data_IF_908483193295
#
_entry.id   IF_908483193295
#
_cell.length_a   1.000
_cell.length_b   1.000
_cell.length_c   1.000
_cell.angle_alpha   90.00
_cell.angle_beta   90.00
_cell.angle_gamma   90.00
#
_symmetry.space_group_name_H-M   'P 1'
#
loop_
_entity.id
_entity.type
_entity.pdbx_description
1 polymer ?
#
# COMPACT_ATOMS: atom_id res chain seq x y z
N UNK A 1 -7.57 -19.52 -5.72
CA UNK A 1 -6.82 -17.97 -5.55
C UNK A 1 -8.66 -17.18 -6.59
N UNK A 2 -9.67 -16.45 -5.84
CA UNK A 2 -11.65 -16.60 -6.14
C UNK A 2 -10.76 -15.30 -7.04
N UNK A 3 -10.76 -14.81 -7.92
CA UNK A 3 -10.15 -13.70 -8.76
C UNK A 3 -11.59 -13.29 -9.75
N UNK A 4 -12.82 -13.55 -9.51
CA UNK A 4 -13.74 -14.35 -10.66
C UNK A 4 -15.01 -13.54 -9.72
N UNK A 5 -15.53 -12.83 -8.77
CA UNK A 5 -16.56 -13.13 -7.62
C UNK A 5 -17.27 -11.33 -8.14
N UNK A 6 -16.27 -10.82 -8.45
CA UNK A 6 -16.40 -9.15 -8.81
C UNK A 6 -16.48 -8.67 -9.97
N UNK A 7 -17.82 -8.50 -10.60
CA UNK A 7 -18.07 -8.42 -11.88
C UNK A 7 -18.48 -6.90 -12.33
N UNK A 8 -18.16 -5.89 -11.39
CA UNK A 8 -17.78 -4.72 -12.03
C UNK A 8 -15.99 -3.92 -10.99
N UNK A 9 -15.87 -3.60 -12.30
CA UNK A 9 -14.38 -2.37 -12.21
C UNK A 9 -14.43 -1.66 -10.44
N UNK A 10 -14.11 -2.49 -9.32
CA UNK A 10 -13.50 -1.65 -8.33
C UNK A 10 -15.12 -2.58 -7.31
N UNK A 11 -15.59 -3.47 -7.67
CA UNK A 11 -17.11 -3.68 -6.62
C UNK A 11 -16.40 -5.15 -6.18
N UNK A 12 -15.77 -4.68 -5.38
CA UNK A 12 -15.18 -5.95 -4.58
C UNK A 12 -13.87 -5.79 -3.80
N UNK A 13 -13.60 -4.71 -4.14
CA UNK A 13 -12.37 -4.46 -3.54
C UNK A 13 -12.34 -4.18 -2.00
N UNK A 14 -11.76 -4.61 -1.07
CA UNK A 14 -11.52 -4.24 0.69
C UNK A 14 -11.91 -2.82 1.30
N UNK A 15 -11.17 -1.75 0.35
CA UNK A 15 -12.16 -0.53 0.66
C UNK A 15 -13.17 0.02 0.33
N UNK A 16 -13.57 -0.73 -1.19
CA UNK A 16 -14.76 -0.22 -0.94
C UNK A 16 -15.91 -0.89 -0.21
N UNK A 17 -15.66 -1.85 0.19
CA UNK A 17 -16.43 -2.75 0.80
C UNK A 17 -16.84 -1.89 2.43
N UNK A 18 -15.70 -1.38 3.15
CA UNK A 18 -15.05 -1.27 3.63
C UNK A 18 -15.93 0.52 4.25
N UNK A 19 -16.09 1.22 3.19
CA UNK A 19 -16.25 2.65 2.95
C UNK A 19 -17.80 2.45 2.84
N UNK A 20 -18.38 1.22 2.18
CA UNK A 20 -20.03 1.19 1.59
C UNK A 20 -20.30 0.33 2.96
N UNK A 21 -20.00 -0.27 4.16
CA UNK A 21 -20.01 -0.85 5.25
C UNK A 21 -20.12 0.41 6.26
N UNK A 22 -19.76 1.18 6.64
CA UNK A 22 -19.20 2.86 7.38
C UNK A 22 -20.37 3.24 6.84
N UNK A 23 -20.21 3.76 5.77
CA UNK A 23 -21.59 4.51 5.45
C UNK A 23 -22.93 4.16 5.51
N UNK A 24 -23.22 2.79 5.68
CA UNK A 24 -24.50 2.51 5.94
C UNK A 24 -24.59 2.20 7.28
N UNK A 25 -23.45 1.97 8.57
CA UNK A 25 -23.47 1.77 9.65
C UNK A 25 -22.32 2.89 10.56
N UNK A 26 -22.53 3.60 10.53
CA UNK A 26 -21.67 4.82 10.88
C UNK A 26 -20.91 4.64 12.47
N UNK A 27 -21.66 4.12 13.37
CA UNK A 27 -20.75 3.12 14.59
C UNK A 27 -19.47 2.70 14.30
N UNK A 28 -19.10 1.92 12.96
CA UNK A 28 -17.83 1.28 12.35
C UNK A 28 -16.64 2.55 12.65
N UNK A 29 -17.41 4.03 12.34
CA UNK A 29 -16.20 4.94 12.25
C UNK A 29 -16.45 6.05 12.58
N UNK A 30 -17.14 6.02 13.75
CA UNK A 30 -17.61 7.12 14.85
C UNK A 30 -16.85 8.52 14.26
N UNK A 31 -15.40 8.58 14.47
CA UNK A 31 -14.68 9.44 14.42
C UNK A 31 -14.72 10.64 12.91
N UNK A 32 -15.29 9.66 12.09
CA UNK A 32 -15.12 10.38 10.55
C UNK A 32 -16.39 11.17 10.07
N UNK A 33 -16.94 11.47 10.91
CA UNK A 33 -18.55 11.97 10.78
C UNK A 33 -19.62 11.86 9.45
N UNK A 34 -19.61 10.38 9.23
CA UNK A 34 -20.12 9.47 8.40
C UNK A 34 -21.60 10.01 8.41
N UNK A 35 -21.76 10.20 9.72
CA UNK A 35 -23.33 10.08 10.27
C UNK A 35 -23.73 11.17 9.99
N UNK A 36 -23.15 12.57 9.40
CA UNK A 36 -23.92 14.00 9.29
C UNK A 36 -24.35 13.89 7.76
N UNK A 37 -25.19 13.35 7.48
CA UNK A 37 -25.79 13.18 6.10
C UNK A 37 -25.50 13.62 4.97
N UNK A 38 -25.43 13.35 3.84
CA UNK A 38 -24.78 13.87 2.38
C UNK A 38 -23.58 14.62 2.62
N UNK A 39 -22.80 14.24 3.56
CA UNK A 39 -21.40 15.10 3.50
C UNK A 39 -20.59 14.63 2.58
N UNK A 40 -20.96 14.80 0.96
CA UNK A 40 -19.46 14.08 0.05
C UNK A 40 -17.91 14.21 1.08
N UNK A 41 -17.86 15.69 1.27
CA UNK A 41 -16.04 15.17 2.09
C UNK A 41 -16.26 14.40 3.24
N UNK A 42 -16.96 14.09 4.34
CA UNK A 42 -16.54 13.19 5.04
C UNK A 42 -16.76 11.49 4.49
N UNK A 43 -17.20 11.53 3.25
CA UNK A 43 -16.57 9.97 2.64
C UNK A 43 -15.79 10.51 1.69
N UNK A 44 -15.04 11.21 1.08
CA UNK A 44 -13.66 11.56 0.45
C UNK A 44 -12.40 11.40 1.93
N UNK A 45 -12.72 12.13 2.70
CA UNK A 45 -11.75 11.77 4.32
C UNK A 45 -11.65 10.49 4.53
N UNK A 46 -12.87 9.62 4.40
CA UNK A 46 -12.52 8.06 5.09
C UNK A 46 -11.90 7.06 4.13
N UNK A 47 -12.17 7.37 2.24
CA UNK A 47 -11.70 6.77 1.54
C UNK A 47 -10.24 7.09 1.70
N UNK A 48 -9.72 8.43 1.85
CA UNK A 48 -8.17 8.95 1.67
C UNK A 48 -7.77 8.15 3.36
N UNK A 49 -8.43 8.11 4.01
CA UNK A 49 -8.22 7.53 5.49
C UNK A 49 -7.40 5.80 5.07
N UNK A 50 -8.62 5.39 4.53
CA UNK A 50 -8.21 3.91 4.02
C UNK A 50 -7.82 3.73 3.47
N UNK A 51 -7.13 4.43 2.06
CA UNK A 51 -6.16 4.01 0.61
C UNK A 51 -5.14 4.87 2.19
N UNK A 52 -4.80 5.32 2.77
CA UNK A 52 -3.39 5.78 3.53
C UNK A 52 -3.34 4.09 4.69
N UNK A 53 -4.23 3.81 5.50
CA UNK A 53 -4.00 2.94 5.99
C UNK A 53 -3.46 1.48 5.21
N UNK A 54 -3.67 1.56 3.98
CA UNK A 54 -3.73 0.12 3.12
C UNK A 54 -2.19 0.71 2.79
N UNK A 55 -2.11 1.52 2.07
CA UNK A 55 -0.33 1.92 2.05
C UNK A 55 0.36 1.93 3.09
N UNK A 56 0.28 2.28 4.11
CA UNK A 56 1.12 2.06 5.37
C UNK A 56 1.33 0.37 5.20
N UNK A 57 0.46 -0.10 5.33
CA UNK A 57 0.26 -1.41 6.33
C UNK A 57 1.04 -2.54 4.87
N UNK A 58 0.60 -2.00 3.66
CA UNK A 58 1.82 -2.61 2.56
C UNK A 58 3.24 -2.26 2.76
N UNK A 59 3.34 -1.29 3.00
CA UNK A 59 5.09 -0.46 3.66
C UNK A 59 5.07 -1.19 4.70
N UNK A 60 5.12 -1.42 5.86
CA UNK A 60 4.91 -2.21 7.14
C UNK A 60 5.51 -3.67 6.33
N UNK A 61 4.84 -4.66 5.13
CA UNK A 61 4.54 -5.73 5.30
C UNK A 61 5.81 -5.95 4.32
N UNK A 62 6.07 -4.70 3.30
CA UNK A 62 7.60 -5.22 2.30
C UNK A 62 8.38 -4.80 3.26
N UNK A 63 8.66 -4.13 4.44
CA UNK A 63 10.10 -3.65 5.62
C UNK A 63 10.31 -4.89 6.30
N UNK A 64 9.14 -5.78 6.70
CA UNK A 64 9.18 -6.36 7.75
C UNK A 64 9.96 -7.59 7.23
N UNK A 65 9.79 -8.22 5.99
CA UNK A 65 9.79 -9.10 5.04
C UNK A 65 9.65 -10.54 5.90
N UNK A 66 8.73 -10.49 6.79
CA UNK A 66 8.46 -11.99 7.36
C UNK A 66 6.82 -12.05 6.87
N UNK A 67 6.48 -13.47 6.63
CA UNK A 67 5.49 -14.05 6.62
C UNK A 67 4.57 -14.35 5.11
N UNK A 68 4.68 -15.54 4.20
CA UNK A 68 4.00 -16.28 3.66
C UNK A 68 2.77 -15.28 2.74
N UNK A 69 2.65 -13.79 2.79
CA UNK A 69 1.26 -13.47 2.04
C UNK A 69 2.07 -11.94 1.47
N UNK A 70 1.81 -11.70 0.22
CA UNK A 70 2.26 -10.46 -0.13
C UNK A 70 1.21 -9.94 0.54
N UNK A 71 1.35 -8.55 0.55
CA UNK A 71 0.44 -6.94 0.60
C UNK A 71 0.35 -6.66 -0.38
N UNK A 72 -1.07 -6.22 -0.73
CA UNK A 72 -1.27 -6.39 -1.98
C UNK A 72 -1.72 -4.81 -2.06
N UNK A 73 -1.32 -3.65 -2.58
CA UNK A 73 -1.68 -1.93 -2.68
C UNK A 73 -3.17 -2.18 -3.06
N UNK A 74 -4.18 -2.20 -2.65
CA UNK A 74 -5.69 -1.99 -3.04
C UNK A 74 -5.91 -1.11 -2.95
N UNK A 75 -5.68 -0.04 -2.51
CA UNK A 75 -5.00 1.71 -2.61
C UNK A 75 -4.65 2.03 -4.09
N UNK A 76 -4.25 1.15 -4.81
CA UNK A 76 -3.88 1.44 -6.46
C UNK A 76 -4.67 1.69 -7.36
N UNK A 77 -5.82 1.30 -7.15
CA UNK A 77 -7.33 1.23 -7.63
C UNK A 77 -7.76 2.95 -7.11
N UNK A 78 -7.11 3.49 -6.58
CA UNK A 78 -7.38 5.06 -6.60
C UNK A 78 -6.62 5.83 -6.50
N UNK A 79 -6.98 7.17 -6.83
CA UNK A 79 -5.54 8.48 -7.13
C UNK A 79 -4.42 8.26 -5.91
N UNK A 80 -3.62 8.05 -6.43
CA UNK A 80 -2.24 8.32 -5.55
C UNK A 80 -2.33 9.57 -5.05
N UNK A 81 -2.92 10.77 -4.93
CA UNK A 81 -3.09 11.54 -4.23
C UNK A 81 -3.79 11.54 -2.61
N UNK A 82 -4.98 10.23 -2.63
CA UNK A 82 -5.59 10.38 -1.41
C UNK A 82 -4.48 9.78 -0.23
N UNK A 83 -3.23 9.23 -0.85
CA UNK A 83 -1.95 9.04 0.30
C UNK A 83 -0.62 9.57 0.49
N UNK A 84 -1.21 11.67 0.19
CA UNK A 84 -0.28 12.55 0.04
C UNK A 84 0.37 12.95 1.29
N UNK A 85 -0.93 13.48 1.91
CA UNK A 85 -1.14 13.76 3.71
C UNK A 85 0.10 12.26 4.04
N UNK A 86 -0.26 11.24 4.01
CA UNK A 86 0.69 10.11 4.87
C UNK A 86 2.04 9.62 4.73
N UNK A 87 2.16 9.93 2.76
CA UNK A 87 3.19 9.87 1.96
C UNK A 87 4.29 11.02 2.75
N UNK A 88 3.82 12.49 2.72
CA UNK A 88 4.47 13.43 3.07
C UNK A 88 5.00 12.98 4.85
N UNK A 89 4.27 12.74 5.87
CA UNK A 89 4.43 12.60 6.87
C UNK A 89 5.47 11.55 7.56
N UNK A 90 5.56 10.32 6.28
CA UNK A 90 6.73 9.34 6.25
C UNK A 90 7.82 9.59 5.73
N UNK A 91 7.86 10.18 4.54
CA UNK A 91 8.74 10.09 3.59
C UNK A 91 9.07 11.68 3.74
N UNK A 92 8.58 12.70 4.57
CA UNK A 92 8.81 13.75 4.85
C UNK A 92 10.17 13.99 5.30
N UNK A 93 11.07 15.26 5.62
CA UNK A 93 12.08 15.61 6.08
C UNK A 93 12.06 15.63 7.79
N UNK A 94 11.06 15.43 8.20
CA UNK A 94 11.04 14.66 9.36
C UNK A 94 11.31 13.23 9.76
N UNK A 95 11.71 12.54 10.42
CA UNK A 95 11.77 10.89 10.68
C UNK A 95 11.17 10.78 11.28
N UNK A 96 10.41 11.35 12.42
CA UNK A 96 9.66 11.13 13.70
C UNK A 96 8.70 10.09 13.25
N UNK A 97 7.66 10.23 12.50
CA UNK A 97 6.27 9.55 12.05
C UNK A 97 6.83 8.05 11.25
N UNK A 98 7.81 8.03 10.88
CA UNK A 98 8.62 7.08 10.32
C UNK A 98 9.08 5.93 11.14
N UNK A 99 10.00 6.06 11.73
CA UNK A 99 10.55 6.07 13.34
C UNK A 99 9.60 5.04 14.25
N UNK A 100 8.37 6.05 14.24
CA UNK A 100 7.07 5.28 14.75
C UNK A 100 6.92 4.47 14.36
N UNK A 101 6.58 3.97 13.10
CA UNK A 101 5.94 2.96 12.37
C UNK A 101 7.15 1.93 12.32
N UNK A 102 8.24 2.13 12.01
CA UNK A 102 9.17 1.51 11.81
C UNK A 102 10.09 1.80 12.54
N UNK A 103 10.48 1.24 13.50
CA UNK A 103 11.82 1.48 14.56
C UNK A 103 12.81 1.07 14.33
N UNK A 104 12.85 -0.15 14.22
CA UNK A 104 14.10 -1.32 14.16
C UNK A 104 14.64 -0.92 12.20
N UNK A 105 14.06 -0.68 11.63
CA UNK A 105 14.51 -0.50 10.14
C UNK A 105 15.44 0.61 9.72
N UNK A 106 16.22 0.66 9.16
CA UNK A 106 17.06 2.46 8.31
C UNK A 106 16.44 2.51 7.00
N UNK A 107 16.51 3.88 6.95
CA UNK A 107 16.41 4.19 5.56
C UNK A 107 16.34 3.62 4.43
N UNK A 108 17.15 2.79 4.10
CA UNK A 108 18.12 2.83 2.92
C UNK A 108 16.86 1.43 2.58
N UNK A 109 16.77 0.53 3.72
CA UNK A 109 15.75 -0.80 3.53
C UNK A 109 14.23 -0.06 3.40
N UNK A 110 14.05 0.79 3.73
CA UNK A 110 12.83 1.99 3.56
C UNK A 110 12.51 1.88 2.41
N UNK A 111 13.29 2.90 1.54
CA UNK A 111 13.33 2.94 0.18
C UNK A 111 13.43 1.62 -1.21
N UNK A 112 14.09 1.09 -0.61
CA UNK A 112 14.27 -0.27 -1.44
C UNK A 112 12.84 -1.27 -1.04
N UNK A 113 12.13 -1.13 -0.39
CA UNK A 113 10.84 -1.71 0.14
C UNK A 113 9.46 -0.64 -0.40
N UNK A 114 10.03 0.40 -0.46
CA UNK A 114 9.36 1.49 -1.14
C UNK A 114 9.31 1.56 -2.54
N UNK A 115 10.12 1.02 -3.13
CA UNK A 115 10.19 0.69 -4.68
C UNK A 115 9.15 -0.08 -5.08
N UNK A 116 9.59 -1.56 -4.25
CA UNK A 116 8.97 -2.35 -4.48
C UNK A 116 7.42 -2.88 -4.60
N UNK A 117 7.10 -1.65 -3.64
CA UNK A 117 5.98 -1.53 -3.44
C UNK A 117 5.64 -0.36 -4.19
N UNK A 118 5.99 0.57 -4.52
CA UNK A 118 5.25 1.51 -5.77
C UNK A 118 5.27 0.80 -7.22
N UNK A 119 6.45 0.20 -7.80
CA UNK A 119 6.65 -1.11 -8.63
C UNK A 119 4.88 -1.81 -8.74
N UNK A 120 5.10 -2.68 -7.39
CA UNK A 120 3.73 -3.02 -7.63
C UNK A 120 2.46 -2.45 -7.75
N UNK A 121 2.43 -1.30 -7.08
CA UNK A 121 1.32 -0.23 -7.12
C UNK A 121 0.75 0.22 -8.40
N UNK A 122 1.99 0.42 -9.52
CA UNK A 122 1.80 1.06 -10.63
C UNK A 122 1.64 -0.23 -11.69
N UNK A 123 2.05 -1.13 -11.44
CA UNK A 123 1.79 -2.36 -12.28
C UNK A 123 0.40 -2.65 -12.25
N UNK A 124 0.04 -2.58 -11.37
CA UNK A 124 -1.53 -2.63 -10.72
C UNK A 124 -2.83 -1.71 -11.17
N UNK A 125 -2.24 -0.67 -10.83
CA UNK A 125 -3.04 0.67 -11.20
C UNK A 125 -2.81 0.56 -12.95
N UNK A 126 -2.26 0.27 -13.54
CA UNK A 126 -2.30 -0.50 -15.04
C UNK A 126 -3.02 -1.61 -15.55
N UNK A 127 -3.28 -2.21 -15.03
CA UNK A 127 -4.56 -3.68 -15.01
C UNK A 127 -6.02 -2.93 -15.42
N UNK A 128 -6.85 -3.72 -16.06
CA UNK A 128 -8.12 -3.48 -17.09
C UNK A 128 -8.81 -2.21 -16.52
N UNK A 129 -9.11 -0.99 -16.73
CA UNK A 129 -10.17 -0.41 -16.30
C UNK A 129 -10.23 0.64 -14.94
N UNK A 130 -8.81 0.76 -14.38
CA UNK A 130 -8.50 1.71 -13.66
C UNK A 130 -7.93 3.02 -14.17
N UNK A 131 -8.77 4.24 -13.65
CA UNK A 131 -8.74 5.69 -14.22
C UNK A 131 -7.65 6.03 -13.37
N UNK A 132 -6.62 5.39 -12.38
CA UNK A 132 -5.59 6.07 -11.59
C UNK A 132 -4.39 5.38 -12.88
N UNK A 133 -3.19 6.54 -12.31
CA UNK A 133 -1.85 5.79 -12.44
C UNK A 133 -1.37 6.36 -10.97
N UNK A 134 -0.12 5.05 -11.04
CA UNK A 134 0.63 5.65 -9.45
C UNK A 134 1.82 5.63 -10.43
N UNK A 135 2.96 6.77 -9.52
CA UNK A 135 4.48 6.67 -9.71
C UNK A 135 4.65 7.95 -10.58
N UNK A 136 3.26 8.94 -10.28
CA UNK A 136 4.15 10.25 -10.99
C UNK A 136 4.33 11.34 -9.44
N UNK A 137 3.99 10.90 -8.27
CA UNK A 137 4.52 11.25 -7.02
C UNK A 137 4.30 12.74 -7.22
N UNK A 138 3.19 13.36 -7.36
CA UNK A 138 2.50 14.38 -6.85
C UNK A 138 3.28 16.12 -6.13
N UNK A 139 3.80 15.12 -5.17
CA UNK A 139 4.09 15.88 -3.96
C UNK A 139 5.54 16.01 -3.83
N UNK A 140 6.04 15.35 -4.36
CA UNK A 140 8.14 15.48 -4.99
C UNK A 140 8.37 14.50 -3.62
N UNK A 141 8.27 14.38 -2.74
CA UNK A 141 8.38 13.70 -1.36
C UNK A 141 8.94 12.05 -1.51
N UNK A 142 8.14 11.38 -2.52
CA UNK A 142 8.88 10.00 -2.77
C UNK A 142 10.13 10.16 -4.03
N UNK A 143 10.28 10.71 -4.43
CA UNK A 143 11.12 11.63 -5.38
C UNK A 143 12.20 11.68 -4.64
N UNK A 144 12.19 12.71 -3.71
CA UNK A 144 13.22 13.07 -3.02
C UNK A 144 13.70 12.44 -2.06
N UNK A 145 12.94 11.32 -1.10
CA UNK A 145 13.38 10.46 -0.20
C UNK A 145 14.06 9.50 -1.09
N UNK A 146 13.70 9.01 -2.21
CA UNK A 146 14.22 7.40 -2.84
C UNK A 146 16.29 8.10 -3.73
N UNK A 147 15.68 9.43 -4.08
CA UNK A 147 17.31 10.26 -4.23
C UNK A 147 17.98 10.38 -3.15
N UNK A 148 17.80 10.63 -2.19
CA UNK A 148 18.73 10.32 -0.52
C UNK A 148 18.81 9.41 -0.06
N UNK A 149 18.69 8.17 -0.83
CA UNK A 149 18.96 6.82 -0.58
C UNK A 149 18.45 6.17 -1.67
N UNK A 150 19.80 5.71 -2.69
CA UNK A 150 19.28 5.60 -4.01
C UNK A 150 20.08 3.84 -3.99
N UNK A 151 19.81 3.29 -5.25
CA UNK A 151 19.61 1.44 -4.87
C UNK A 151 21.44 1.67 -5.08
N UNK A 152 21.42 0.43 -3.91
CA UNK A 152 22.87 0.07 -3.65
C UNK A 152 22.73 -1.17 -4.51
N UNK A 153 24.06 -0.84 -5.25
CA UNK A 153 24.20 -2.21 -6.01
C UNK A 153 24.24 -3.39 -5.84
N UNK A 154 23.85 -3.99 -4.69
CA UNK A 154 24.57 -5.26 -3.87
C UNK A 154 23.28 -5.33 -2.80
N UNK A 155 22.18 -4.49 -2.89
CA UNK A 155 21.26 -5.23 -2.28
C UNK A 155 20.12 -6.10 -2.76
N UNK A 156 20.25 -6.84 -3.14
CA UNK A 156 18.69 -7.88 -4.15
C UNK A 156 17.74 -7.61 -2.69
N UNK A 157 16.61 -7.32 -3.22
CA UNK A 157 15.76 -7.04 -2.31
C UNK A 157 14.82 -8.66 -1.55
N UNK A 158 14.44 -8.41 -0.88
CA UNK A 158 14.15 -9.98 -0.21
C UNK A 158 13.42 -10.85 -1.21
N UNK A 159 13.78 -12.28 -1.01
CA UNK A 159 13.47 -12.88 -2.35
C UNK A 159 11.66 -12.99 -2.37
N UNK A 160 10.72 -12.28 -2.32
CA UNK A 160 9.31 -12.55 -1.77
C UNK A 160 8.84 -13.51 -2.42
N UNK A 161 9.47 -13.84 -3.46
CA UNK A 161 8.77 -14.72 -4.57
C UNK A 161 9.67 -16.04 -4.74
N UNK A 162 10.26 -16.58 -3.70
CA UNK A 162 10.82 -17.62 -3.37
C UNK A 162 10.41 -18.90 -3.06
N UNK A 163 9.71 -18.48 -2.25
CA UNK A 163 8.74 -19.60 -0.78
C UNK A 163 7.54 -19.99 -1.43
N UNK A 164 7.19 -20.01 -3.12
CA UNK A 164 6.32 -20.43 -4.12
C UNK A 164 6.51 -21.35 -5.03
N UNK A 165 8.23 -21.57 -5.09
CA UNK A 165 8.79 -22.39 -5.84
C UNK A 165 8.80 -23.96 -5.48
N UNK A 166 8.42 -24.85 -5.35
CA UNK A 166 8.72 -26.30 -5.13
C UNK A 166 9.54 -26.68 -5.70
N UNK A 167 10.26 -26.49 -6.44
CA UNK A 167 11.77 -26.82 -6.83
C UNK A 167 13.05 -26.63 -6.48
N UNK A 168 12.62 -26.05 -4.84
CA UNK A 168 13.70 -25.07 -4.15
C UNK A 168 13.52 -25.66 -2.74
N UNK A 169 12.94 -26.28 -2.60
CA UNK A 169 12.77 -27.61 -0.97
C UNK A 169 13.88 -28.20 -0.86
N UNK A 170 15.13 -28.19 -0.04
CA UNK A 170 16.29 -28.09 0.08
C UNK A 170 16.10 -30.21 0.73
N UNK A 171 14.77 -29.90 0.63
CA UNK A 171 14.34 -31.46 1.47
C UNK A 171 13.50 -32.43 0.31
N UNK A 172 13.27 -31.79 -0.82
CA UNK A 172 13.10 -32.48 -1.83
C UNK A 172 13.58 -33.84 -2.68
N UNK A 173 14.25 -34.53 -1.78
CA UNK A 173 15.30 -35.22 -2.45
C UNK A 173 13.88 -36.71 -2.83
N UNK A 174 13.86 -37.22 -4.39
CA UNK A 174 13.22 -38.16 -4.67
C UNK A 174 13.30 -39.09 -3.55
N UNK A 175 11.98 -39.84 -3.84
CA UNK A 175 12.33 -41.16 -3.41
C UNK A 175 10.89 -41.98 -3.99
#
# INVERSE_FOLDING_TARGET
MNAGLFNEAGSGMMITVALDNATNHPIVAPDCGLNMGSNASAHERYLDLLCSFDFLYCLCVFVAGVGTGLAYPACCFYSENRISNVASQILGGDPKARRELLPDDDDDKIAMCLRELYRLASNESLQKDSKFYWGFDPSRVLRKFLQDHPEQSDEQPPDMFSYNNPDRDPNNTSH
#
